data_IF_567296259046
#
_entry.id   IF_567296259046
#
_cell.length_a   1.000
_cell.length_b   1.000
_cell.length_c   1.000
_cell.angle_alpha   90.00
_cell.angle_beta   90.00
_cell.angle_gamma   90.00
#
_symmetry.space_group_name_H-M   'P 1'
#
loop_
_entity.id
_entity.type
_entity.pdbx_description
1 polymer ?
#
# COMPACT_ATOMS: atom_id res chain seq x y z
N UNK A 1 30.23 -15.96 46.70
CA UNK A 1 29.42 -14.70 46.43
C UNK A 1 29.31 -13.60 45.44
N UNK A 2 30.18 -12.90 45.11
CA UNK A 2 30.64 -11.81 44.53
C UNK A 2 30.05 -12.25 42.98
N UNK A 3 30.24 -13.34 42.35
CA UNK A 3 30.02 -13.59 41.06
C UNK A 3 28.76 -14.13 41.06
N UNK A 4 28.22 -14.41 42.00
CA UNK A 4 26.70 -14.70 41.75
C UNK A 4 25.74 -13.48 41.47
N UNK A 5 26.23 -12.22 42.63
CA UNK A 5 25.89 -11.22 42.59
C UNK A 5 25.52 -10.53 41.25
N UNK A 6 26.89 -10.28 40.63
CA UNK A 6 27.13 -9.97 39.23
C UNK A 6 26.25 -10.32 37.97
N UNK A 7 26.22 -11.21 38.34
CA UNK A 7 25.47 -12.22 37.24
C UNK A 7 23.63 -11.94 37.24
N UNK A 8 23.17 -12.27 38.78
CA UNK A 8 22.52 -11.77 38.94
C UNK A 8 21.62 -9.86 38.28
N UNK A 9 23.13 -9.26 38.88
CA UNK A 9 22.49 -8.18 38.39
C UNK A 9 23.05 -7.77 37.20
N UNK A 10 23.63 -8.42 36.31
CA UNK A 10 23.46 -8.41 34.53
C UNK A 10 22.34 -9.21 34.12
N UNK A 11 22.13 -9.79 34.74
CA UNK A 11 20.46 -10.48 34.16
C UNK A 11 19.10 -9.66 34.91
N UNK A 12 19.38 -8.63 35.69
CA UNK A 12 18.27 -7.98 36.21
C UNK A 12 18.47 -6.60 34.94
N UNK A 13 19.51 -6.35 35.24
CA UNK A 13 20.18 -5.45 34.14
C UNK A 13 19.60 -5.49 32.53
N UNK A 14 19.68 -6.75 32.06
CA UNK A 14 19.20 -7.09 30.82
C UNK A 14 17.74 -6.65 30.87
N UNK A 15 16.91 -7.77 32.04
CA UNK A 15 15.53 -7.79 31.61
C UNK A 15 15.06 -6.38 31.69
N UNK A 16 15.90 -5.42 32.73
CA UNK A 16 15.03 -4.19 33.01
C UNK A 16 15.87 -3.25 31.52
N UNK A 17 16.69 -3.41 30.97
CA UNK A 17 16.84 -2.78 29.45
C UNK A 17 16.40 -3.37 28.45
N UNK A 18 15.35 -5.00 28.51
CA UNK A 18 14.81 -5.66 27.62
C UNK A 18 13.15 -4.72 28.00
N UNK A 19 12.92 -4.45 29.05
CA UNK A 19 11.41 -3.36 28.91
C UNK A 19 11.50 -2.26 27.69
N UNK A 20 13.10 -2.07 27.27
CA UNK A 20 13.14 -1.32 26.12
C UNK A 20 12.48 -2.00 24.80
N UNK A 21 11.79 -1.95 24.24
CA UNK A 21 11.38 -2.41 22.81
C UNK A 21 10.89 -3.92 22.51
N UNK A 22 9.85 -4.48 22.30
CA UNK A 22 9.47 -5.67 21.47
C UNK A 22 9.35 -5.67 20.01
N UNK A 23 10.53 -5.43 19.41
CA UNK A 23 10.55 -5.52 17.91
C UNK A 23 9.27 -6.19 17.12
N UNK A 24 9.06 -7.77 17.36
CA UNK A 24 8.30 -8.88 17.51
C UNK A 24 6.97 -8.21 17.74
N UNK A 25 6.47 -7.24 18.29
CA UNK A 25 5.30 -6.87 18.48
C UNK A 25 4.83 -5.68 17.68
N UNK A 26 5.70 -4.70 17.55
CA UNK A 26 5.54 -3.54 16.55
C UNK A 26 5.45 -3.80 14.68
N UNK A 27 6.52 -5.44 14.57
CA UNK A 27 6.61 -5.62 13.27
C UNK A 27 5.04 -6.84 12.88
N UNK A 28 4.17 -7.01 14.84
CA UNK A 28 2.87 -8.03 14.05
C UNK A 28 2.21 -6.88 14.33
N UNK A 29 1.97 -5.92 15.22
CA UNK A 29 0.98 -4.27 14.14
C UNK A 29 0.93 -4.26 13.34
N UNK A 30 2.12 -3.82 12.74
CA UNK A 30 1.96 -3.18 11.29
C UNK A 30 1.63 -4.14 10.15
N UNK A 31 2.12 -5.61 10.46
CA UNK A 31 1.06 -6.31 9.46
C UNK A 31 -0.41 -6.71 9.48
N UNK A 32 -0.82 -6.44 10.71
CA UNK A 32 -2.40 -6.42 11.26
C UNK A 32 -3.07 -5.00 10.69
N UNK A 33 -2.55 -3.89 10.89
CA UNK A 33 -2.62 -2.57 9.97
C UNK A 33 -2.87 -2.76 8.95
N UNK A 34 -1.82 -3.72 7.75
CA UNK A 34 -1.47 -3.86 6.30
C UNK A 34 -2.89 -4.62 5.99
N UNK A 35 -3.16 -5.66 6.69
CA UNK A 35 -4.18 -6.41 6.34
C UNK A 35 -5.48 -5.95 6.37
N UNK A 36 -5.55 -5.14 7.09
CA UNK A 36 -6.77 -4.38 7.72
C UNK A 36 -7.35 -3.59 6.95
N UNK A 37 -6.32 -2.72 6.03
CA UNK A 37 -6.73 -1.94 5.29
C UNK A 37 -6.67 -2.68 4.10
N UNK A 38 -5.80 -3.60 3.86
CA UNK A 38 -5.98 -4.63 2.57
C UNK A 38 -7.50 -4.90 2.62
N UNK A 39 -8.14 -5.89 3.42
CA UNK A 39 -9.59 -5.60 3.49
C UNK A 39 -10.43 -5.35 3.24
N UNK A 40 -10.49 -4.21 3.98
CA UNK A 40 -11.51 -3.04 4.06
C UNK A 40 -12.57 -2.53 2.66
N UNK A 41 -11.82 -2.75 2.46
CA UNK A 41 -12.74 -2.38 1.29
C UNK A 41 -13.72 -3.49 0.37
N UNK A 42 -13.21 -4.70 0.23
CA UNK A 42 -13.77 -6.04 0.24
C UNK A 42 -14.67 -6.37 1.16
N UNK A 43 -14.85 -6.37 2.44
CA UNK A 43 -15.55 -6.46 3.72
C UNK A 43 -16.66 -5.13 3.43
N UNK A 44 -16.29 -4.10 3.68
CA UNK A 44 -17.14 -2.70 3.16
C UNK A 44 -18.53 -3.41 2.07
N UNK A 45 -17.44 -3.83 1.08
CA UNK A 45 -18.40 -3.68 0.00
C UNK A 45 -19.32 -4.60 -0.22
N UNK A 46 -19.15 -5.94 0.73
CA UNK A 46 -19.93 -7.26 0.72
C UNK A 46 -21.21 -6.94 2.22
N UNK A 47 -20.74 -5.98 3.00
CA UNK A 47 -21.96 -5.63 4.08
C UNK A 47 -22.87 -4.52 3.40
N UNK A 48 -22.08 -3.69 2.00
CA UNK A 48 -23.46 -2.94 1.68
C UNK A 48 -23.85 -3.69 0.83
N UNK A 49 -23.53 -4.68 0.09
CA UNK A 49 -24.50 -5.27 -1.30
C UNK A 49 -25.82 -5.76 -0.54
N UNK A 50 -25.96 -6.72 0.69
CA UNK A 50 -26.43 -6.71 1.29
C UNK A 50 -28.10 -5.32 1.20
N UNK A 51 -27.67 -4.37 1.08
CA UNK A 51 -28.94 -3.06 0.85
C UNK A 51 -29.01 -3.29 -0.79
N UNK A 52 -28.01 -3.55 -1.54
CA UNK A 52 -28.56 -3.73 -2.92
C UNK A 52 -29.51 -4.50 -3.51
N UNK A 53 -30.76 -3.76 -3.33
CA UNK A 53 -32.23 -4.55 -3.84
C UNK A 53 -32.19 -4.12 -5.42
N UNK A 54 -33.02 -5.17 -5.94
CA UNK A 54 -33.51 -4.76 -7.38
C UNK A 54 -34.92 -4.97 -7.27
N UNK A 55 -36.04 -4.02 -7.82
CA UNK A 55 -37.66 -4.23 -8.23
C UNK A 55 -37.28 -5.64 -9.50
N UNK A 56 -38.56 -6.61 -8.97
CA UNK A 56 -38.70 -7.57 -10.26
C UNK A 56 -39.73 -7.25 -10.75
N UNK A 57 -40.78 -7.53 -10.08
CA UNK A 57 -42.55 -7.26 -10.09
C UNK A 57 -42.91 -6.18 -8.82
N UNK A 58 -43.60 -5.62 -10.20
CA UNK A 58 -44.25 -3.92 -9.33
C UNK A 58 -44.56 -4.32 -7.31
N UNK A 59 -43.37 -3.39 -7.12
CA UNK A 59 -43.65 -3.25 -5.23
C UNK A 59 -42.82 -4.51 -4.51
N UNK A 60 -42.33 -5.24 -5.47
CA UNK A 60 -41.55 -6.79 -5.08
C UNK A 60 -39.99 -6.83 -5.41
N UNK A 61 -39.17 -6.11 -4.37
CA UNK A 61 -37.87 -5.76 -4.03
C UNK A 61 -36.85 -7.18 -4.01
N UNK A 62 -36.06 -7.45 -4.24
CA UNK A 62 -35.03 -8.81 -3.91
C UNK A 62 -33.85 -8.24 -4.15
N UNK A 63 -32.98 -9.23 -3.27
CA UNK A 63 -31.94 -8.86 -3.10
C UNK A 63 -30.59 -9.14 -4.30
N UNK A 64 -30.02 -8.33 -4.65
CA UNK A 64 -29.22 -8.75 -5.75
C UNK A 64 -28.05 -9.73 -5.99
N UNK A 65 -27.57 -10.05 -4.58
CA UNK A 65 -26.77 -10.94 -4.65
C UNK A 65 -27.30 -12.09 -4.38
N UNK A 66 -28.51 -12.47 -3.94
CA UNK A 66 -29.74 -13.73 -4.06
C UNK A 66 -30.57 -13.50 -4.12
N UNK A 67 -31.12 -13.70 -5.02
CA UNK A 67 -32.42 -13.66 -5.39
C UNK A 67 -33.57 -14.26 -4.80
N UNK A 68 -33.66 -15.08 -3.90
CA UNK A 68 -34.18 -16.01 -2.90
C UNK A 68 -34.40 -15.28 -1.62
N UNK A 69 -34.12 -14.29 -1.37
CA UNK A 69 -34.27 -12.93 0.00
C UNK A 69 -34.78 -11.97 -0.95
N UNK A 70 -36.35 -11.94 -0.47
CA UNK A 70 -36.97 -10.69 -0.27
C UNK A 70 -36.81 -9.21 0.72
N UNK A 71 -36.02 -8.24 -0.20
CA UNK A 71 -35.75 -7.10 0.59
C UNK A 71 -36.74 -6.90 1.46
N UNK A 72 -36.66 -5.90 2.26
CA UNK A 72 -37.50 -5.03 3.06
C UNK A 72 -38.77 -6.24 4.01
N UNK A 73 -38.34 -7.16 4.09
CA UNK A 73 -39.04 -8.14 4.93
C UNK A 73 -38.39 -8.35 6.32
N UNK A 74 -39.71 -8.77 7.62
CA UNK A 74 -38.85 -8.89 8.63
C UNK A 74 -37.49 -9.55 8.90
N UNK A 75 -37.37 -10.43 8.48
CA UNK A 75 -35.93 -11.08 8.81
C UNK A 75 -35.08 -9.96 7.66
N UNK A 76 -35.11 -9.81 6.95
CA UNK A 76 -33.99 -8.65 5.51
C UNK A 76 -33.83 -7.92 6.96
N UNK A 77 -35.08 -6.99 7.13
CA UNK A 77 -34.54 -6.03 7.91
C UNK A 77 -34.37 -6.22 9.47
N UNK A 78 -34.26 -7.20 10.26
CA UNK A 78 -33.95 -7.41 11.34
C UNK A 78 -32.26 -7.54 11.33
N UNK A 79 -32.14 -8.27 10.56
CA UNK A 79 -30.83 -9.05 9.90
C UNK A 79 -30.08 -7.55 9.44
N UNK A 80 -30.08 -7.08 8.51
CA UNK A 80 -29.66 -5.68 7.96
C UNK A 80 -29.37 -4.44 9.29
N UNK A 81 -30.18 -3.94 9.78
CA UNK A 81 -30.26 -3.09 10.65
C UNK A 81 -29.60 -3.73 12.08
N UNK A 82 -29.72 -4.42 12.48
CA UNK A 82 -29.32 -5.32 13.63
C UNK A 82 -27.73 -5.60 14.07
N UNK A 83 -27.38 -6.70 12.50
CA UNK A 83 -26.12 -7.25 12.26
C UNK A 83 -25.35 -5.64 11.59
N UNK A 84 -26.06 -5.97 10.46
CA UNK A 84 -25.26 -5.09 9.71
C UNK A 84 -24.61 -3.77 8.92
N UNK A 85 -26.04 -3.32 9.62
CA UNK A 85 -25.29 -1.62 10.32
C UNK A 85 -24.26 -1.21 10.63
N UNK A 86 -24.62 -2.45 12.08
CA UNK A 86 -23.39 -1.65 13.16
C UNK A 86 -21.86 -2.42 12.59
N UNK A 87 -21.90 -3.42 11.80
CA UNK A 87 -20.93 -3.62 11.22
C UNK A 87 -20.05 -3.08 10.18
N UNK A 88 -21.04 -2.22 9.47
CA UNK A 88 -20.43 -0.81 8.42
C UNK A 88 -19.89 0.06 9.41
N UNK A 89 -20.79 0.24 10.57
CA UNK A 89 -20.39 1.39 11.29
C UNK A 89 -18.68 1.28 11.86
N UNK A 90 -18.52 -0.11 12.69
CA UNK A 90 -17.21 -0.66 13.11
C UNK A 90 -16.38 -0.47 11.89
N UNK A 91 -16.55 -1.35 11.23
CA UNK A 91 -15.24 -1.71 10.00
C UNK A 91 -15.25 -0.42 9.20
N UNK A 92 -16.18 0.28 8.88
CA UNK A 92 -16.20 1.68 7.90
C UNK A 92 -15.76 2.93 8.61
N UNK A 93 -16.47 2.72 9.69
CA UNK A 93 -15.81 4.04 10.22
C UNK A 93 -14.82 4.29 11.35
N UNK A 94 -15.82 3.49 12.44
CA UNK A 94 -15.00 3.31 13.85
C UNK A 94 -13.76 3.35 14.19
N UNK A 95 -13.19 1.84 13.41
CA UNK A 95 -11.71 1.36 13.28
C UNK A 95 -11.00 2.49 12.42
N UNK A 96 -11.00 2.52 11.05
CA UNK A 96 -10.30 3.43 10.66
C UNK A 96 -10.22 4.71 11.07
N UNK A 97 -11.24 5.13 11.93
CA UNK A 97 -11.20 6.65 12.66
C UNK A 97 -10.26 6.52 13.93
N UNK A 98 -10.24 5.42 14.58
CA UNK A 98 -9.27 5.23 15.73
C UNK A 98 -8.14 5.14 15.44
N UNK A 99 -8.12 4.44 14.31
CA UNK A 99 -6.34 4.25 13.71
C UNK A 99 -5.70 5.80 13.93
N UNK A 100 -6.67 6.29 12.65
CA UNK A 100 -6.71 7.92 12.15
C UNK A 100 -6.25 8.93 13.64
N UNK A 101 -7.01 8.78 14.40
CA UNK A 101 -6.61 9.54 15.95
C UNK A 101 -5.70 9.00 16.88
N UNK A 102 -4.95 8.05 16.64
CA UNK A 102 -3.91 7.87 17.39
C UNK A 102 -2.85 8.18 16.45
N UNK A 103 -2.73 7.86 15.33
CA UNK A 103 -1.99 8.32 14.39
C UNK A 103 -1.03 10.13 14.33
N UNK A 104 -2.56 10.54 14.51
CA UNK A 104 -2.62 12.29 14.61
C UNK A 104 -1.86 12.66 15.84
N UNK A 105 -2.25 11.78 16.93
CA UNK A 105 -1.58 12.04 18.39
C UNK A 105 -0.44 12.13 18.40
N UNK A 106 0.28 11.20 17.40
CA UNK A 106 1.69 10.86 16.89
C UNK A 106 2.65 11.68 15.75
N UNK A 107 2.03 12.62 15.32
CA UNK A 107 2.17 13.43 14.36
C UNK A 107 3.33 14.23 14.54
N UNK A 108 3.90 14.86 16.03
CA UNK A 108 5.68 15.21 16.36
C UNK A 108 6.60 14.33 16.45
N UNK A 109 5.85 12.95 16.68
CA UNK A 109 6.66 12.04 16.99
C UNK A 109 6.83 10.71 15.65
N UNK A 110 6.26 11.19 14.01
CA UNK A 110 6.79 10.50 13.29
C UNK A 110 7.87 9.78 12.49
N UNK A 111 9.06 10.57 12.81
CA UNK A 111 10.51 10.39 13.02
C UNK A 111 10.86 8.77 14.24
N UNK A 112 10.34 8.63 15.00
CA UNK A 112 10.66 7.99 16.21
C UNK A 112 10.74 6.32 15.64
N UNK A 113 11.69 5.78 16.25
CA UNK A 113 12.09 4.92 15.16
C UNK A 113 10.84 3.81 15.48
N UNK A 114 9.89 4.08 16.67
CA UNK A 114 8.56 2.84 16.85
C UNK A 114 7.90 2.98 16.31
N UNK A 115 7.23 4.57 15.87
CA UNK A 115 6.54 5.15 15.49
C UNK A 115 6.50 4.44 14.03
N UNK A 116 7.85 4.76 13.34
CA UNK A 116 8.28 4.44 12.05
C UNK A 116 7.68 3.07 11.32
N UNK A 117 8.00 1.81 12.47
CA UNK A 117 7.67 0.57 12.51
C UNK A 117 6.73 0.47 12.38
N UNK A 118 5.47 0.95 13.44
CA UNK A 118 4.32 0.56 13.26
C UNK A 118 3.70 1.03 12.51
N UNK A 119 4.00 2.52 12.16
CA UNK A 119 2.55 3.21 11.01
C UNK A 119 3.66 2.90 9.71
N UNK A 120 4.54 3.15 9.79
CA UNK A 120 5.82 3.23 8.68
C UNK A 120 4.55 2.94 7.30
N UNK A 121 4.01 1.99 6.97
CA UNK A 121 3.06 1.50 6.09
C UNK A 121 2.06 2.33 5.66
N UNK A 122 1.64 3.08 6.51
CA UNK A 122 0.72 4.53 6.19
C UNK A 122 1.25 4.96 5.86
N UNK A 123 2.46 5.86 6.40
CA UNK A 123 2.93 6.84 6.27
C UNK A 123 4.29 7.17 4.82
N UNK A 124 4.73 6.25 5.03
CA UNK A 124 5.89 6.11 4.04
C UNK A 124 5.62 6.33 2.52
N UNK A 125 6.05 6.97 2.00
CA UNK A 125 5.86 7.48 0.72
C UNK A 125 5.15 9.17 0.83
N UNK A 126 4.10 8.93 1.70
CA UNK A 126 3.78 10.37 1.80
C UNK A 126 4.39 11.61 2.79
N UNK A 127 4.13 12.97 2.01
CA UNK A 127 5.17 13.95 2.64
C UNK A 127 4.45 14.32 4.02
N UNK A 128 5.42 14.88 4.59
CA UNK A 128 4.98 14.88 6.31
C UNK A 128 3.56 15.82 6.36
N UNK A 129 3.17 17.08 5.77
CA UNK A 129 1.75 17.83 5.76
C UNK A 129 0.97 16.26 5.38
N UNK A 130 0.69 15.63 4.31
CA UNK A 130 0.16 14.45 3.95
C UNK A 130 -0.18 13.22 4.81
N UNK A 131 0.43 13.11 6.08
CA UNK A 131 0.68 11.93 6.70
C UNK A 131 -0.19 10.48 6.56
N UNK A 132 -1.76 11.23 6.87
CA UNK A 132 -2.76 11.03 7.02
C UNK A 132 -3.46 10.33 5.69
N UNK A 133 -3.21 10.40 4.55
CA UNK A 133 -3.97 10.84 2.85
C UNK A 133 -4.56 8.95 2.68
N UNK A 134 -3.62 8.07 3.16
CA UNK A 134 -3.84 6.54 3.34
C UNK A 134 -5.61 6.64 3.47
N UNK A 135 -5.95 7.20 4.74
CA UNK A 135 -6.98 7.10 5.13
C UNK A 135 -8.02 7.89 4.20
N UNK A 136 -7.58 9.15 3.65
CA UNK A 136 -8.38 10.09 2.64
C UNK A 136 -8.87 8.79 1.67
N UNK A 137 -7.68 8.40 0.88
CA UNK A 137 -8.01 7.12 0.29
C UNK A 137 -9.16 5.95 0.68
N UNK A 138 -9.14 5.83 2.20
CA UNK A 138 -9.76 4.64 2.57
C UNK A 138 -10.96 5.15 2.45
N UNK A 139 -11.58 6.29 2.58
CA UNK A 139 -12.92 6.90 2.95
C UNK A 139 -13.69 7.52 1.54
N UNK A 140 -12.47 7.86 0.75
CA UNK A 140 -13.24 7.65 -0.95
C UNK A 140 -13.35 6.37 -1.16
N UNK A 141 -13.11 5.34 -0.85
CA UNK A 141 -13.30 4.18 -1.53
C UNK A 141 -15.30 3.67 -1.07
N UNK A 142 -14.87 3.91 0.62
CA UNK A 142 -16.20 3.78 1.43
C UNK A 142 -17.05 4.44 0.75
N UNK A 143 -17.00 5.77 0.36
CA UNK A 143 -18.08 6.61 -0.16
C UNK A 143 -18.53 6.42 -1.40
N UNK A 144 -17.71 6.20 -2.39
CA UNK A 144 -18.13 5.12 -3.34
C UNK A 144 -19.03 3.79 -3.68
N UNK A 145 -18.18 3.18 -2.32
CA UNK A 145 -19.08 1.77 -2.71
C UNK A 145 -20.69 2.01 -1.98
N UNK A 146 -20.44 3.13 -0.98
CA UNK A 146 -21.83 3.41 -0.42
C UNK A 146 -22.33 4.30 -1.57
N UNK A 147 -22.75 5.04 -2.30
CA UNK A 147 -23.13 6.10 -3.09
C UNK A 147 -23.98 5.11 -4.26
N UNK A 148 -22.77 4.06 -4.62
CA UNK A 148 -23.14 2.69 -5.62
C UNK A 148 -23.97 1.88 -4.89
N UNK A 149 -24.15 1.63 -3.72
CA UNK A 149 -25.70 0.67 -3.31
C UNK A 149 -26.60 1.73 -2.80
N UNK A 150 -26.44 2.90 -2.31
CA UNK A 150 -27.75 3.30 -2.27
C UNK A 150 -28.82 4.07 -3.08
N UNK A 151 -27.91 4.16 -4.30
CA UNK A 151 -28.48 4.87 -5.60
C UNK A 151 -29.05 3.98 -6.48
N UNK A 152 -28.71 2.17 -6.19
CA UNK A 152 -28.93 1.72 -6.70
C UNK A 152 -30.56 1.00 -7.40
N UNK A 153 -31.39 1.89 -6.66
CA UNK A 153 -32.82 1.33 -6.93
C UNK A 153 -33.33 2.73 -7.31
N UNK A 154 -32.53 4.05 -7.75
CA UNK A 154 -33.41 5.11 -8.66
C UNK A 154 -33.01 4.92 -9.80
N UNK A 155 -32.29 4.94 -10.52
CA UNK A 155 -32.08 4.89 -12.09
C UNK A 155 -30.46 4.47 -12.33
N UNK A 156 -30.08 3.86 -13.11
CA UNK A 156 -28.69 3.75 -13.31
C UNK A 156 -27.73 4.80 -13.62
N UNK A 157 -28.69 5.93 -14.70
CA UNK A 157 -28.28 7.11 -14.91
C UNK A 157 -27.78 8.42 -14.01
N UNK A 158 -28.81 8.29 -12.86
CA UNK A 158 -28.59 9.32 -11.36
C UNK A 158 -27.33 8.39 -10.40
N UNK A 159 -27.21 6.66 -10.13
CA UNK A 159 -26.10 6.44 -9.88
C UNK A 159 -24.80 6.61 -10.63
N UNK A 160 -25.20 6.48 -11.81
CA UNK A 160 -23.52 6.34 -12.60
C UNK A 160 -22.98 8.18 -12.21
N UNK A 161 -23.83 8.96 -12.50
CA UNK A 161 -23.82 10.74 -12.46
C UNK A 161 -23.09 10.89 -11.11
N UNK A 162 -24.00 10.68 -9.77
CA UNK A 162 -23.51 10.55 -8.57
C UNK A 162 -21.91 10.30 -8.36
N UNK A 163 -22.01 9.05 -8.61
CA UNK A 163 -20.55 8.37 -8.16
C UNK A 163 -19.45 9.19 -9.10
N UNK A 164 -19.70 9.49 -10.46
CA UNK A 164 -18.89 10.28 -11.53
C UNK A 164 -18.71 11.64 -10.80
N UNK A 165 -19.54 12.11 -10.09
CA UNK A 165 -19.39 13.79 -9.68
C UNK A 165 -18.15 13.63 -8.46
N UNK A 166 -18.62 12.36 -7.64
CA UNK A 166 -18.22 12.18 -6.29
C UNK A 166 -16.41 11.35 -6.82
N UNK A 167 -16.13 11.03 -7.98
CA UNK A 167 -14.97 10.51 -8.48
C UNK A 167 -14.00 11.92 -8.94
N UNK A 168 -15.02 12.78 -9.65
CA UNK A 168 -14.15 13.83 -9.85
C UNK A 168 -13.55 14.79 -9.02
N UNK A 169 -14.13 14.95 -7.88
CA UNK A 169 -13.99 15.73 -6.78
C UNK A 169 -12.61 15.14 -5.45
N UNK A 170 -12.69 13.58 -6.06
CA UNK A 170 -11.35 13.02 -5.44
C UNK A 170 -10.29 13.29 -6.40
N UNK A 171 -10.50 13.62 -7.74
CA UNK A 171 -9.04 13.61 -8.56
C UNK A 171 -9.05 15.38 -8.12
N UNK A 172 -9.99 15.82 -8.08
CA UNK A 172 -9.67 17.33 -8.20
C UNK A 172 -8.60 17.50 -6.51
N UNK A 173 -9.21 16.62 -5.17
CA UNK A 173 -8.38 16.59 -4.54
C UNK A 173 -7.07 16.17 -4.46
N UNK A 174 -6.61 14.85 -5.37
CA UNK A 174 -5.53 14.41 -5.58
C UNK A 174 -4.65 15.96 -6.03
N UNK A 175 -4.68 16.21 -7.28
CA UNK A 175 -4.50 17.36 -7.98
C UNK A 175 -3.94 18.37 -7.16
N UNK A 176 -4.37 19.01 -6.66
CA UNK A 176 -4.29 19.86 -5.50
C UNK A 176 -3.36 19.33 -4.68
N UNK A 177 -3.84 18.31 -3.57
CA UNK A 177 -2.55 18.17 -2.65
C UNK A 177 -1.35 17.31 -3.34
N UNK A 178 -1.16 16.45 -4.16
CA UNK A 178 -0.08 16.09 -4.32
C UNK A 178 0.54 15.22 -3.25
N UNK A 179 -0.03 14.32 -2.68
CA UNK A 179 0.16 14.24 -1.20
C UNK A 179 1.57 12.64 -1.21
N UNK A 180 1.91 12.73 -2.32
CA UNK A 180 2.75 11.86 -2.41
C UNK A 180 4.61 12.28 -2.25
N UNK A 181 5.35 11.37 -1.72
CA UNK A 181 6.63 12.56 -1.53
C UNK A 181 7.24 12.09 -3.13
N UNK A 182 7.04 10.93 -3.93
CA UNK A 182 6.97 10.56 -4.92
C UNK A 182 6.38 11.34 -6.21
N UNK A 183 6.81 12.12 -7.42
CA UNK A 183 5.33 12.53 -8.49
C UNK A 183 5.43 11.64 -8.83
N UNK A 184 6.07 10.18 -9.14
CA UNK A 184 5.57 9.66 -10.12
C UNK A 184 4.02 8.46 -9.68
N UNK A 185 4.34 8.66 -8.08
CA UNK A 185 3.46 7.87 -7.13
C UNK A 185 1.74 8.59 -6.99
N UNK A 186 1.92 10.10 -7.26
CA UNK A 186 1.22 10.83 -7.77
C UNK A 186 0.26 10.76 -8.93
N UNK A 187 1.25 11.14 -9.80
CA UNK A 187 0.93 10.48 -11.43
C UNK A 187 0.07 8.93 -11.63
N UNK A 188 0.62 8.39 -10.84
CA UNK A 188 -0.07 6.68 -10.98
C UNK A 188 -1.19 7.22 -10.82
N UNK A 189 -1.13 7.69 -9.50
CA UNK A 189 -2.47 7.35 -8.68
C UNK A 189 -3.56 8.25 -9.03
N UNK A 190 -3.07 9.43 -9.96
CA UNK A 190 -4.34 10.33 -10.65
C UNK A 190 -4.58 9.64 -11.92
N UNK A 191 -3.43 8.87 -12.77
CA UNK A 191 -4.01 7.83 -13.82
C UNK A 191 -5.16 6.99 -13.36
N UNK A 192 -4.82 6.20 -12.16
CA UNK A 192 -5.77 5.24 -12.09
C UNK A 192 -7.15 5.78 -11.38
N UNK A 193 -7.42 6.91 -11.16
CA UNK A 193 -8.51 7.44 -10.79
C UNK A 193 -9.19 7.96 -12.56
N UNK A 194 -8.25 8.43 -13.54
CA UNK A 194 -8.87 8.57 -14.15
C UNK A 194 -9.13 7.61 -15.58
N UNK A 195 -8.54 6.63 -14.94
CA UNK A 195 -8.70 5.19 -16.29
C UNK A 195 -10.46 5.01 -15.16
N UNK A 196 -10.56 4.89 -14.10
CA UNK A 196 -11.79 4.57 -13.32
C UNK A 196 -13.27 5.49 -14.15
N UNK A 197 -12.74 6.74 -13.88
CA UNK A 197 -14.02 7.39 -14.71
C UNK A 197 -14.13 7.65 -15.97
N UNK A 198 -13.35 7.06 -16.85
CA UNK A 198 -13.11 6.57 -18.26
C UNK A 198 -14.40 5.50 -18.36
N UNK A 199 -13.80 4.25 -17.70
CA UNK A 199 -14.41 3.00 -17.37
C UNK A 199 -16.58 3.28 -16.96
N UNK A 200 -16.21 4.06 -15.85
CA UNK A 200 -17.83 4.39 -15.41
C UNK A 200 -18.58 5.10 -16.81
N UNK A 201 -18.25 5.85 -17.11
CA UNK A 201 -18.46 6.36 -18.25
C UNK A 201 -19.13 6.23 -19.08
N UNK A 202 -18.08 5.29 -19.81
CA UNK A 202 -18.18 3.93 -20.93
C UNK A 202 -19.26 3.04 -20.27
N UNK A 203 -19.14 2.55 -19.40
CA UNK A 203 -20.50 1.83 -18.77
C UNK A 203 -21.47 2.28 -19.19
N UNK A 204 -21.81 3.41 -18.16
CA UNK A 204 -23.10 4.59 -18.44
C UNK A 204 -23.88 4.28 -20.06
N UNK A 205 -23.00 4.93 -20.94
CA UNK A 205 -23.07 5.16 -22.15
C UNK A 205 -23.58 3.55 -22.64
N UNK A 206 -23.20 2.77 -22.23
CA UNK A 206 -23.33 1.18 -22.37
C UNK A 206 -24.82 1.05 -21.95
N UNK A 207 -25.05 1.17 -20.42
CA UNK A 207 -26.48 0.46 -20.11
C UNK A 207 -27.59 1.96 -20.50
N UNK A 208 -27.46 2.97 -20.69
CA UNK A 208 -28.47 4.13 -21.32
C UNK A 208 -28.99 3.64 -22.82
N UNK A 209 -28.26 2.50 -23.54
CA UNK A 209 -28.66 2.43 -25.02
C UNK A 209 -28.98 3.54 -25.54
N UNK A 210 -28.17 4.66 -25.29
CA UNK A 210 -28.61 5.89 -25.88
C UNK A 210 -27.51 6.05 -27.13
N UNK A 211 -26.36 4.89 -27.44
CA UNK A 211 -25.27 4.71 -28.68
C UNK A 211 -25.93 3.88 -29.87
N UNK A 212 -25.70 3.76 -30.38
CA UNK A 212 -25.64 2.89 -31.72
C UNK A 212 -24.23 1.88 -31.59
N UNK A 213 -24.81 0.42 -31.93
CA UNK A 213 -23.82 -0.03 -32.37
C UNK A 213 -22.50 0.08 -32.33
N UNK A 214 -21.95 1.00 -33.41
CA UNK A 214 -20.57 1.50 -33.52
C UNK A 214 -19.89 2.12 -32.58
N UNK A 215 -20.65 2.92 -32.10
CA UNK A 215 -20.58 4.37 -30.92
C UNK A 215 -20.14 3.16 -29.21
N UNK A 216 -21.12 2.73 -29.23
CA UNK A 216 -20.66 1.20 -28.22
C UNK A 216 -19.81 0.28 -28.08
N UNK A 217 -19.73 0.14 -29.20
CA UNK A 217 -18.16 -0.49 -29.10
C UNK A 217 -16.83 0.23 -29.32
N UNK A 218 -16.75 1.57 -29.63
CA UNK A 218 -15.68 2.62 -29.61
C UNK A 218 -15.71 3.11 -27.86
N UNK A 219 -16.62 3.12 -27.22
CA UNK A 219 -16.40 3.50 -25.96
C UNK A 219 -15.93 2.71 -25.49
N UNK A 220 -16.26 1.26 -25.34
CA UNK A 220 -15.94 -0.13 -24.71
C UNK A 220 -14.18 -0.36 -25.01
N UNK A 221 -14.02 0.03 -26.26
CA UNK A 221 -12.27 -0.03 -27.10
C UNK A 221 -11.58 1.00 -26.51
N UNK A 222 -12.08 2.25 -25.76
CA UNK A 222 -11.34 3.25 -25.21
C UNK A 222 -10.98 2.14 -23.77
N UNK A 223 -11.98 2.23 -23.10
CA UNK A 223 -12.23 2.03 -21.16
C UNK A 223 -11.13 0.60 -21.73
N UNK A 224 -11.09 -0.20 -22.60
CA UNK A 224 -10.33 -1.31 -22.19
C UNK A 224 -9.17 -0.83 -22.33
N UNK A 225 -8.58 -0.11 -23.85
CA UNK A 225 -7.10 0.49 -23.91
C UNK A 225 -6.68 1.21 -23.12
N UNK A 226 -7.51 2.32 -21.80
CA UNK A 226 -7.14 2.97 -20.59
C UNK A 226 -6.85 1.56 -19.67
N UNK A 227 -8.09 0.76 -19.83
CA UNK A 227 -7.56 -0.30 -18.45
C UNK A 227 -5.80 -1.11 -18.68
N UNK A 228 -5.92 -1.50 -20.10
CA UNK A 228 -4.83 -1.91 -20.35
C UNK A 228 -3.46 -1.00 -20.27
N UNK A 229 -3.99 0.45 -20.42
CA UNK A 229 -2.54 1.01 -20.74
C UNK A 229 -2.25 1.25 -19.03
N UNK A 230 -3.20 0.85 -18.37
CA UNK A 230 -2.74 1.73 -16.43
C UNK A 230 -2.27 0.46 -15.93
N UNK A 231 -2.60 -0.82 -16.52
CA UNK A 231 -2.10 -2.38 -15.90
C UNK A 231 -0.56 -2.25 -16.23
N UNK A 232 -0.39 -1.99 -17.84
CA UNK A 232 0.78 -2.21 -18.35
C UNK A 232 1.86 -1.98 -17.53
N UNK A 233 1.38 0.07 -17.26
CA UNK A 233 2.36 1.28 -16.84
C UNK A 233 2.48 0.84 -15.31
N UNK A 234 1.84 -0.11 -14.63
CA UNK A 234 1.30 -0.16 -13.48
C UNK A 234 2.71 -1.36 -13.17
N UNK A 235 2.58 -2.73 -14.31
CA UNK A 235 3.48 -3.44 -13.78
C UNK A 235 4.72 -3.51 -14.49
N UNK A 236 5.28 -2.57 -15.39
CA UNK A 236 6.61 -1.99 -15.92
C UNK A 236 7.48 -1.11 -14.53
N UNK A 237 6.66 -0.35 -13.75
CA UNK A 237 6.82 0.43 -12.35
C UNK A 237 7.46 -0.24 -11.55
N UNK A 238 6.39 -1.23 -11.30
CA UNK A 238 6.45 -2.25 -9.75
C UNK A 238 8.14 -2.92 -10.76
N UNK A 239 7.61 -3.80 -11.54
CA UNK A 239 9.29 -4.26 -12.23
C UNK A 239 10.78 -3.63 -12.27
N UNK A 240 10.33 -2.14 -12.21
CA UNK A 240 11.34 -1.37 -12.27
C UNK A 240 12.07 -0.54 -11.35
N UNK A 241 11.26 -0.70 -10.35
CA UNK A 241 11.62 -0.81 -8.63
C UNK A 241 12.18 -1.73 -7.93
N UNK A 242 11.69 -3.17 -8.09
CA UNK A 242 11.95 -4.52 -8.01
C UNK A 242 13.57 -4.40 -7.98
N UNK A 243 13.63 -4.12 -10.15
CA UNK A 243 15.40 -4.42 -10.19
C UNK A 243 16.06 -3.57 -9.69
N UNK A 244 15.64 -2.29 -9.20
CA UNK A 244 16.44 -0.81 -8.15
C UNK A 244 16.76 -1.83 -6.64
N UNK A 245 15.62 -2.58 -6.81
CA UNK A 245 16.06 -2.37 -4.95
C UNK A 245 16.97 -4.07 -5.22
N UNK A 246 16.50 -5.03 -5.88
CA UNK A 246 17.72 -6.34 -6.28
C UNK A 246 19.26 -5.46 -6.75
N UNK A 247 18.87 -5.00 -7.60
CA UNK A 247 20.35 -4.31 -8.12
C UNK A 247 20.97 -3.65 -6.72
N UNK A 248 20.31 -3.06 -6.32
CA UNK A 248 20.91 -2.29 -4.60
C UNK A 248 21.31 -3.29 -3.84
N UNK A 249 20.77 -4.26 -3.62
CA UNK A 249 20.66 -5.45 -2.82
C UNK A 249 22.53 -6.48 -3.01
N UNK A 250 22.11 -6.44 -4.36
CA UNK A 250 23.52 -7.17 -4.91
C UNK A 250 24.75 -6.46 -5.20
N UNK A 251 24.79 -5.26 -5.16
CA UNK A 251 25.88 -4.17 -5.13
C UNK A 251 26.40 -4.35 -3.83
N UNK A 252 25.49 -3.83 -2.96
CA UNK A 252 25.79 -3.37 -1.41
C UNK A 252 26.42 -5.45 -0.66
N UNK A 253 25.93 -6.17 -1.27
CA UNK A 253 26.51 -7.73 -1.30
C UNK A 253 27.70 -8.07 -1.68
N UNK A 254 28.04 -7.61 -2.73
CA UNK A 254 28.87 -7.56 -3.56
C UNK A 254 30.29 -6.65 -3.06
N UNK A 255 29.61 -5.65 -2.71
CA UNK A 255 30.53 -4.84 -1.94
C UNK A 255 31.15 -5.47 -0.48
N UNK A 256 30.20 -5.97 0.27
CA UNK A 256 30.45 -6.89 1.80
C UNK A 256 31.46 -8.05 1.39
N UNK A 257 31.75 -8.49 0.16
CA UNK A 257 32.50 -9.90 -0.07
C UNK A 257 33.86 -9.30 -0.50
N UNK A 258 33.92 -7.87 -0.93
CA UNK A 258 34.88 -7.31 -1.25
C UNK A 258 35.62 -6.86 -0.39
N UNK A 259 34.69 -6.45 0.44
CA UNK A 259 35.90 -5.59 2.00
C UNK A 259 35.97 -7.03 3.12
N UNK A 260 35.53 -8.21 2.65
CA UNK A 260 36.15 -9.32 3.39
C UNK A 260 36.73 -9.71 3.15
N UNK A 261 36.70 -9.70 1.55
CA UNK A 261 38.82 -10.31 0.66
C UNK A 261 39.74 -9.12 0.82
N UNK A 262 39.17 -7.82 0.79
CA UNK A 262 40.71 -7.23 1.26
C UNK A 262 40.65 -7.10 2.61
N UNK A 263 40.09 -7.34 3.95
CA UNK A 263 40.35 -8.02 4.95
C UNK A 263 42.05 -9.31 5.03
N UNK A 264 41.05 -10.07 4.63
CA UNK A 264 41.83 -11.48 4.12
C UNK A 264 43.42 -11.03 3.81
N UNK A 265 43.78 -10.40 2.75
CA UNK A 265 44.63 -9.73 2.10
C UNK A 265 45.59 -9.28 2.85
N UNK A 266 44.93 -8.10 2.99
CA UNK A 266 45.53 -7.36 4.23
C UNK A 266 46.49 -8.08 5.36
N UNK A 267 45.48 -9.39 6.05
CA UNK A 267 46.29 -10.04 6.84
C UNK A 267 46.93 -10.75 6.50
N UNK A 268 47.18 -11.27 5.77
CA UNK A 268 48.32 -12.20 4.78
C UNK A 268 49.29 -11.19 4.58
N UNK A 269 49.12 -9.94 4.28
CA UNK A 269 50.39 -9.33 4.16
C UNK A 269 51.13 -8.70 5.34
N UNK A 270 50.39 -8.52 6.29
CA UNK A 270 50.55 -8.45 7.66
C UNK A 270 51.77 -9.21 8.50
N UNK A 271 51.21 -10.65 7.75
CA UNK A 271 51.36 -11.72 8.53
C UNK A 271 53.30 -12.49 7.72
N UNK A 272 52.69 -12.00 6.10
CA UNK A 272 54.23 -12.16 5.54
C UNK A 272 55.60 -11.10 5.86
N UNK A 273 54.88 -10.07 6.52
CA UNK A 273 56.23 -8.93 6.87
C UNK A 273 56.30 -8.74 8.45
N UNK A 274 55.42 -9.83 9.28
CA UNK A 274 56.33 -10.17 10.34
C UNK A 274 57.02 -11.64 10.52
N UNK A 275 56.73 -11.93 9.20
CA UNK A 275 57.63 -13.25 8.83
C UNK A 275 59.60 -13.11 8.41
N UNK A 276 59.02 -11.37 7.54
CA UNK A 276 60.38 -11.48 6.27
C UNK A 276 60.84 -10.04 7.49
N UNK A 277 61.71 -10.54 8.09
CA UNK A 277 62.90 -9.29 8.76
C UNK A 277 64.03 -9.41 8.01
N UNK A 278 63.78 -10.49 7.12
CA UNK A 278 65.44 -10.34 5.93
C UNK A 278 64.56 -9.79 4.41
N UNK A 279 65.14 -8.79 4.06
CA UNK A 279 65.58 -8.36 2.69
C UNK A 279 64.63 -9.62 1.65
N UNK A 280 63.37 -9.34 0.70
CA UNK A 280 63.69 -9.31 -0.78
C UNK A 280 63.34 -8.13 -1.65
N UNK A 281 63.81 -7.66 -2.83
CA UNK A 281 62.59 -7.03 -3.59
C UNK A 281 61.25 -7.07 -4.10
N UNK A 282 60.30 -6.44 -4.58
CA UNK A 282 58.86 -6.81 -4.84
C UNK A 282 58.95 -6.58 -6.19
N UNK A 283 59.10 -7.43 -7.37
CA UNK A 283 59.26 -7.42 -8.91
C UNK A 283 58.21 -8.48 -8.91
N UNK A 284 57.00 -8.72 -8.52
CA UNK A 284 55.97 -9.44 -9.51
C UNK A 284 54.70 -9.31 -8.60
N UNK A 285 54.16 -7.77 -9.70
CA UNK A 285 52.59 -8.19 -9.70
C UNK A 285 52.22 -7.09 -10.61
N UNK A 286 51.97 -7.43 -11.95
CA UNK A 286 51.54 -6.39 -13.02
C UNK A 286 49.74 -6.81 -12.79
N UNK A 287 49.11 -7.60 -12.40
CA UNK A 287 47.78 -8.19 -12.82
C UNK A 287 46.85 -7.35 -12.32
N UNK A 288 47.32 -7.08 -10.62
CA UNK A 288 45.83 -6.51 -9.73
C UNK A 288 45.75 -5.07 -10.26
N UNK A 289 46.86 -4.14 -10.71
CA UNK A 289 47.06 -2.84 -11.04
C UNK A 289 46.23 -2.34 -12.20
N UNK A 290 45.71 -3.47 -13.16
CA UNK A 290 44.98 -3.46 -14.51
C UNK A 290 43.07 -3.27 -14.71
N UNK A 291 43.10 -4.60 -13.58
CA UNK A 291 41.62 -4.27 -12.97
C UNK A 291 41.26 -2.92 -11.76
N UNK A 292 42.05 -2.33 -11.39
CA UNK A 292 41.80 -1.35 -10.62
C UNK A 292 41.52 0.23 -11.91
N UNK A 293 41.93 -0.10 -13.11
CA UNK A 293 41.63 1.03 -13.81
C UNK A 293 40.66 0.76 -14.54
N UNK A 294 39.84 -0.24 -14.92
CA UNK A 294 38.63 -0.64 -15.91
C UNK A 294 37.41 -0.32 -14.96
N UNK A 295 37.56 -0.13 -13.42
CA UNK A 295 36.82 -0.35 -12.57
C UNK A 295 36.24 1.38 -12.43
N UNK A 296 37.24 1.94 -12.09
CA UNK A 296 36.86 3.72 -11.94
C UNK A 296 36.60 4.31 -13.18
N UNK A 297 36.74 3.62 -14.66
CA UNK A 297 35.89 3.84 -15.65
C UNK A 297 34.50 4.17 -15.74
N UNK A 298 34.02 3.32 -14.84
CA UNK A 298 32.61 2.66 -15.35
C UNK A 298 31.68 3.16 -13.99
N UNK A 299 32.28 3.84 -12.95
CA UNK A 299 32.08 4.61 -11.79
C UNK A 299 31.38 6.38 -12.09
#
# INVERSE_FOLDING_TARGET
MLRTVCFFAWIIYIKVRKKKWNPISDDFICNCIILLFLINPGLIETLFSIFSCREINSGEYWLNIDLDIQCWDFDHIFYSYLIILPAILIWGVIIPGLWLIKLIRYKDRLQDTRVKLRYGFICSGYSKEFFYWEFVILYCKITLISFSVFLSNISISVQALAVTILLIFFIFLQIKNKPFTDKVLNDMELFSKATLLITICAGLFFLADELERPGAIFMFLIAFCSNLSFIICSLLRIFNELLKFVKAKLLFMGSMLFRESRVKVNYIIDESQVDNGKNIHISHLPGLLIVHRKLISVA
#
